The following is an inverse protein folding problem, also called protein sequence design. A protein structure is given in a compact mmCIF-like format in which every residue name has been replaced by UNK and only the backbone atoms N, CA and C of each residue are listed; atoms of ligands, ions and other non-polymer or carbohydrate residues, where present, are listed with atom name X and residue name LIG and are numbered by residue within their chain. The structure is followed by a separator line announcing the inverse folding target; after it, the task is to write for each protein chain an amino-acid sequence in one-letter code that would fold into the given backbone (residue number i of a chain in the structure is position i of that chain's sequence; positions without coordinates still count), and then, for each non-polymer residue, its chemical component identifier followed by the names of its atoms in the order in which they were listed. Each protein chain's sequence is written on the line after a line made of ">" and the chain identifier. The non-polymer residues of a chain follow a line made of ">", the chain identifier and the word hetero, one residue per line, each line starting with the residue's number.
data_IF_549011589343
#
_entry.id   IF_549011589343
#
_cell.length_a   1.000
_cell.length_b   1.000
_cell.length_c   1.000
_cell.angle_alpha   90.00
_cell.angle_beta   90.00
_cell.angle_gamma   90.00
#
_symmetry.space_group_name_H-M   'P 1'
#
loop_
_entity.id
_entity.type
_entity.pdbx_description
1 polymer ?
#
# COMPACT_ATOMS: atom_id res chain seq x y z
N UNK A 1 -60.36 0.01 0.97
CA UNK A 1 -59.13 0.50 0.77
C UNK A 1 -58.74 1.33 1.76
N UNK A 2 -58.03 1.16 2.63
CA UNK A 2 -57.12 2.04 3.70
C UNK A 2 -56.20 1.95 3.96
N UNK A 3 -55.41 2.54 4.05
CA UNK A 3 -53.63 3.28 4.01
C UNK A 3 -53.39 3.04 5.51
N UNK A 4 -51.86 2.66 5.71
CA UNK A 4 -51.61 3.17 7.03
C UNK A 4 -49.94 3.06 6.62
N UNK A 5 -49.40 4.42 7.31
CA UNK A 5 -47.94 5.09 7.17
C UNK A 5 -46.96 4.17 8.14
N UNK A 6 -45.93 4.66 7.67
CA UNK A 6 -44.15 4.76 8.12
C UNK A 6 -44.51 5.04 9.21
N UNK A 7 -44.05 4.52 10.60
CA UNK A 7 -43.64 4.53 11.85
C UNK A 7 -42.20 4.68 12.32
N UNK A 8 -41.85 6.34 12.41
CA UNK A 8 -40.07 6.44 13.10
C UNK A 8 -40.16 5.42 14.71
N UNK A 9 -38.59 5.18 14.19
CA UNK A 9 -38.00 4.44 15.96
C UNK A 9 -37.58 5.83 15.91
N UNK A 10 -37.34 6.33 17.38
CA UNK A 10 -36.78 7.18 18.25
C UNK A 10 -35.94 6.43 18.43
N UNK A 11 -34.31 7.03 18.63
CA UNK A 11 -33.55 6.46 19.60
C UNK A 11 -33.89 6.79 21.09
N UNK A 12 -33.68 5.79 21.97
CA UNK A 12 -33.63 6.13 23.63
C UNK A 12 -32.29 5.70 23.99
N UNK A 13 -31.60 6.44 24.46
CA UNK A 13 -30.28 6.31 24.88
C UNK A 13 -30.56 6.03 26.61
N UNK A 14 -30.03 4.48 26.66
CA UNK A 14 -30.38 3.80 28.04
C UNK A 14 -28.43 4.31 28.89
N UNK A 15 -28.37 5.12 29.70
CA UNK A 15 -27.58 5.65 30.75
C UNK A 15 -27.44 4.49 31.95
N UNK A 16 -26.34 4.03 32.37
CA UNK A 16 -25.83 3.30 33.68
C UNK A 16 -25.57 2.38 33.59
N UNK A 17 -24.01 2.30 33.60
CA UNK A 17 -23.41 0.81 34.34
C UNK A 17 -24.32 0.64 35.93
N UNK A 18 -24.80 -0.94 35.95
CA UNK A 18 -25.17 -1.77 36.95
C UNK A 18 -26.21 -2.42 36.64
N UNK A 19 -26.17 -3.65 36.41
CA UNK A 19 -26.52 -4.90 36.24
C UNK A 19 -26.22 -6.21 35.77
N UNK A 20 -24.94 -6.32 35.69
CA UNK A 20 -24.33 -8.18 35.78
C UNK A 20 -24.74 -8.55 37.31
N UNK A 21 -24.21 -9.82 37.35
CA UNK A 21 -24.84 -10.84 37.92
C UNK A 21 -26.50 -11.11 38.85
N UNK A 22 -26.86 -11.46 37.96
CA UNK A 22 -27.55 -13.15 38.68
C UNK A 22 -28.66 -13.51 37.91
N UNK A 23 -28.03 -14.33 37.30
CA UNK A 23 -29.06 -15.79 36.71
C UNK A 23 -27.84 -16.73 36.83
N UNK A 24 -27.78 -17.28 37.41
CA UNK A 24 -26.93 -19.03 37.50
C UNK A 24 -27.90 -19.83 38.58
N UNK A 25 -28.08 -20.79 37.98
CA UNK A 25 -28.82 -22.12 38.54
C UNK A 25 -30.70 -22.14 37.89
N UNK A 26 -31.04 -23.17 36.84
CA UNK A 26 -31.30 -24.47 37.51
C UNK A 26 -31.04 -25.89 36.33
N UNK A 27 -31.55 -26.75 36.80
CA UNK A 27 -31.64 -27.74 36.02
C UNK A 27 -30.78 -28.96 35.16
N UNK A 28 -30.02 -29.32 35.36
CA UNK A 28 -29.57 -30.58 34.53
C UNK A 28 -29.72 -32.20 35.65
N UNK A 29 -30.81 -33.03 35.23
CA UNK A 29 -30.51 -34.57 35.45
C UNK A 29 -31.10 -35.42 34.60
N UNK A 30 -30.26 -35.84 33.51
CA UNK A 30 -30.54 -37.12 32.90
C UNK A 30 -29.82 -38.31 32.84
N UNK A 31 -30.02 -39.45 33.08
CA UNK A 31 -29.12 -40.63 33.33
C UNK A 31 -28.53 -41.11 31.74
N UNK A 32 -27.27 -42.22 32.04
CA UNK A 32 -27.10 -42.74 30.79
C UNK A 32 -27.49 -43.92 30.34
N UNK A 33 -27.63 -44.03 28.99
CA UNK A 33 -27.68 -45.69 28.80
C UNK A 33 -27.96 -45.48 27.13
N UNK A 34 -26.92 -46.60 26.54
CA UNK A 34 -27.18 -47.65 25.05
C UNK A 34 -26.66 -46.68 23.88
N UNK A 35 -26.20 -48.34 23.12
CA UNK A 35 -25.16 -48.06 21.59
C UNK A 35 -26.48 -48.05 20.36
N UNK A 36 -25.66 -48.09 19.69
CA UNK A 36 -25.35 -48.41 18.65
C UNK A 36 -25.41 -47.33 17.36
N UNK A 37 -24.56 -47.70 16.04
CA UNK A 37 -24.59 -46.66 14.91
C UNK A 37 -25.22 -48.10 13.78
N UNK A 38 -25.25 -47.63 12.31
CA UNK A 38 -25.20 -46.41 11.72
C UNK A 38 -26.42 -46.40 10.58
N UNK A 39 -26.00 -45.10 9.44
CA UNK A 39 -25.78 -44.93 8.13
C UNK A 39 -28.18 -44.97 7.83
N UNK A 40 -27.77 -43.93 6.94
CA UNK A 40 -28.48 -43.80 5.37
C UNK A 40 -28.81 -42.62 4.78
N UNK A 41 -28.21 -41.74 4.40
CA UNK A 41 -28.28 -40.96 2.50
C UNK A 41 -29.32 -39.94 2.93
N UNK A 42 -29.88 -38.96 2.07
CA UNK A 42 -29.93 -37.83 1.11
C UNK A 42 -31.27 -37.14 1.75
N UNK A 43 -31.15 -36.14 1.46
CA UNK A 43 -31.90 -35.18 0.86
C UNK A 43 -31.73 -33.89 1.55
N UNK A 44 -31.63 -32.73 0.79
CA UNK A 44 -32.11 -31.51 1.13
C UNK A 44 -31.06 -30.29 1.23
N UNK A 45 -30.39 -29.38 1.05
CA UNK A 45 -30.11 -28.08 1.25
C UNK A 45 -31.42 -27.11 1.20
N UNK A 46 -31.43 -26.64 2.60
CA UNK A 46 -31.76 -25.53 3.11
C UNK A 46 -31.04 -24.35 3.69
N UNK A 47 -30.72 -23.34 3.31
CA UNK A 47 -29.95 -22.35 4.38
C UNK A 47 -30.69 -21.32 5.19
N UNK A 48 -30.05 -22.20 6.35
CA UNK A 48 -30.71 -21.05 7.64
C UNK A 48 -29.19 -20.53 7.98
N UNK A 49 -29.12 -19.08 8.45
CA UNK A 49 -28.14 -18.45 8.67
C UNK A 49 -28.20 -19.37 10.40
N UNK A 50 -26.73 -18.44 10.93
CA UNK A 50 -26.66 -18.90 12.53
C UNK A 50 -25.48 -20.25 12.38
N UNK A 51 -24.11 -20.17 11.84
CA UNK A 51 -23.22 -21.23 12.29
C UNK A 51 -22.80 -20.68 13.82
N UNK A 52 -23.33 -21.19 14.71
CA UNK A 52 -22.40 -20.94 15.89
C UNK A 52 -20.87 -21.51 15.98
N UNK A 53 -20.16 -20.56 16.21
CA UNK A 53 -18.48 -21.23 16.82
C UNK A 53 -18.75 -21.67 18.16
N UNK A 54 -18.95 -22.80 18.45
CA UNK A 54 -18.65 -23.55 19.54
C UNK A 54 -17.26 -23.51 19.90
N UNK A 55 -16.97 -21.95 20.34
CA UNK A 55 -15.15 -21.96 21.02
C UNK A 55 -15.18 -22.50 22.33
N UNK A 56 -14.53 -23.62 22.28
CA UNK A 56 -13.90 -24.07 23.54
C UNK A 56 -13.47 -23.24 24.31
N UNK A 57 -13.93 -22.62 25.54
CA UNK A 57 -12.98 -22.41 26.78
C UNK A 57 -13.13 -23.48 27.51
N UNK A 58 -12.03 -24.21 27.51
CA UNK A 58 -11.07 -24.96 28.15
C UNK A 58 -10.39 -23.67 29.44
N UNK A 59 -10.90 -23.64 30.77
CA UNK A 59 -10.43 -22.55 31.15
C UNK A 59 -9.14 -23.87 32.22
N UNK A 60 -7.69 -23.69 31.84
CA UNK A 60 -6.48 -23.83 32.39
C UNK A 60 -6.38 -22.58 32.87
N UNK A 61 -6.72 -22.77 34.41
CA UNK A 61 -6.05 -21.90 35.48
C UNK A 61 -4.22 -22.46 36.03
N UNK A 62 -3.87 -21.64 34.79
CA UNK A 62 -2.51 -21.73 34.99
C UNK A 62 -2.01 -20.31 35.24
N UNK A 63 -1.17 -20.19 36.22
CA UNK A 63 -1.01 -18.12 37.06
C UNK A 63 -0.86 -17.49 35.71
N UNK A 64 -1.38 -16.47 35.30
CA UNK A 64 -1.54 -15.26 35.23
C UNK A 64 0.08 -14.75 35.84
N UNK A 65 0.84 -14.92 35.46
CA UNK A 65 1.89 -13.99 36.06
C UNK A 65 2.04 -12.86 35.27
N UNK A 66 1.50 -11.72 35.77
CA UNK A 66 1.05 -10.40 34.89
C UNK A 66 3.08 -10.15 34.68
N UNK A 67 3.50 -10.51 33.27
CA UNK A 67 4.33 -10.13 32.87
C UNK A 67 4.28 -8.72 33.00
N UNK A 68 5.32 -8.28 33.84
CA UNK A 68 5.50 -6.51 33.33
C UNK A 68 6.35 -5.92 32.76
N UNK A 69 5.73 -6.33 31.15
CA UNK A 69 6.30 -5.69 30.33
C UNK A 69 6.40 -4.29 29.80
N UNK A 70 7.45 -3.69 29.73
CA UNK A 70 8.12 -2.77 29.77
C UNK A 70 7.36 -1.83 28.49
N UNK A 71 6.01 -1.22 28.55
CA UNK A 71 5.80 -0.37 27.89
C UNK A 71 6.97 0.73 27.34
N UNK A 72 7.11 1.60 26.38
CA UNK A 72 7.84 2.08 25.20
C UNK A 72 6.83 3.16 24.87
N UNK A 73 7.30 4.43 25.37
CA UNK A 73 6.15 5.84 24.87
C UNK A 73 6.66 5.93 23.50
N UNK A 74 6.10 6.51 22.81
CA UNK A 74 5.78 6.38 21.57
C UNK A 74 5.50 8.09 20.89
N UNK A 75 5.87 8.89 20.19
CA UNK A 75 5.19 10.34 19.32
C UNK A 75 5.06 9.99 18.05
N UNK A 76 4.11 10.63 17.49
CA UNK A 76 3.91 10.76 15.95
C UNK A 76 2.46 11.94 15.66
N UNK A 77 2.20 12.29 14.15
CA UNK A 77 1.33 12.44 13.87
C UNK A 77 0.07 11.64 13.29
N UNK A 78 -1.00 11.84 14.63
CA UNK A 78 -2.07 10.80 14.09
C UNK A 78 -3.15 11.21 13.21
N UNK A 79 -4.09 10.61 12.02
CA UNK A 79 -4.96 11.21 12.19
C UNK A 79 -6.26 10.45 12.64
N UNK A 80 -6.56 11.26 13.82
CA UNK A 80 -7.55 10.64 14.70
C UNK A 80 -8.97 9.73 14.17
N UNK A 81 -9.53 10.68 13.26
CA UNK A 81 -10.66 10.07 12.58
C UNK A 81 -10.73 10.09 10.78
N UNK A 82 -11.82 9.63 10.09
CA UNK A 82 -11.61 10.16 8.58
C UNK A 82 -11.96 11.00 8.48
N UNK A 83 -10.88 11.49 7.51
CA UNK A 83 -10.92 13.28 6.85
C UNK A 83 -10.43 13.93 8.34
N UNK A 84 -9.87 14.13 8.72
CA UNK A 84 -9.51 14.86 10.06
C UNK A 84 -7.94 15.27 9.40
N UNK A 85 -7.75 16.20 9.77
CA UNK A 85 -5.82 17.00 10.14
C UNK A 85 -5.34 16.19 10.84
N UNK A 86 -4.13 15.44 10.56
CA UNK A 86 -2.86 15.57 11.54
C UNK A 86 -2.85 16.03 12.89
N UNK A 87 -2.69 15.55 13.82
CA UNK A 87 -2.50 15.89 15.10
C UNK A 87 -1.50 15.38 15.74
N UNK A 88 -0.41 15.92 16.64
CA UNK A 88 0.57 14.87 17.48
C UNK A 88 -0.23 13.63 18.51
N UNK A 89 0.29 12.70 18.37
CA UNK A 89 0.01 11.86 19.48
C UNK A 89 0.70 11.09 19.97
N UNK A 90 0.41 10.53 21.11
CA UNK A 90 1.45 9.62 22.04
C UNK A 90 0.95 8.54 22.69
N UNK A 91 1.79 7.57 22.43
CA UNK A 91 0.77 5.86 22.52
C UNK A 91 2.02 5.54 22.86
N UNK A 92 1.99 4.09 23.37
CA UNK A 92 2.63 3.03 24.01
C UNK A 92 2.45 2.18 23.29
N UNK A 93 3.71 1.38 23.20
CA UNK A 93 4.21 0.02 22.14
C UNK A 93 5.06 -1.16 23.55
N UNK A 94 4.50 -2.20 22.90
CA UNK A 94 5.63 -3.17 24.13
C UNK A 94 7.06 -3.42 23.84
N UNK A 95 7.53 -4.05 24.16
CA UNK A 95 8.83 -4.55 24.06
C UNK A 95 9.50 -5.33 22.82
N UNK A 96 10.43 -4.52 22.04
CA UNK A 96 10.88 -5.20 20.40
C UNK A 96 10.69 -6.83 20.53
N UNK A 97 10.11 -7.15 19.72
CA UNK A 97 9.80 -8.78 19.39
C UNK A 97 11.33 -9.03 18.44
N UNK A 98 11.38 -10.63 18.70
CA UNK A 98 12.59 -11.35 18.08
C UNK A 98 13.12 -10.48 16.65
N UNK A 99 12.02 -10.80 15.47
CA UNK A 99 11.85 -10.50 14.61
C UNK A 99 11.57 -9.08 13.85
N UNK A 100 12.06 -8.18 15.13
CA UNK A 100 11.05 -6.71 14.50
C UNK A 100 12.11 -5.73 14.61
N UNK A 101 12.08 -4.47 14.31
CA UNK A 101 13.44 -3.68 14.12
C UNK A 101 12.49 -2.16 14.46
N UNK A 102 12.94 -1.49 15.65
CA UNK A 102 12.96 0.23 15.42
C UNK A 102 13.85 0.84 14.74
N UNK A 103 13.18 1.59 13.93
CA UNK A 103 14.03 2.40 12.87
C UNK A 103 13.41 4.19 13.40
N UNK A 104 14.47 4.54 13.64
CA UNK A 104 14.44 6.34 14.12
C UNK A 104 14.01 7.11 12.91
N UNK A 105 13.03 7.66 12.50
CA UNK A 105 12.70 7.91 11.10
C UNK A 105 13.21 9.49 11.23
N UNK A 106 13.75 9.51 9.98
CA UNK A 106 14.44 10.62 9.35
C UNK A 106 14.14 11.19 8.39
N UNK A 107 13.65 10.91 7.50
CA UNK A 107 12.68 11.29 6.42
C UNK A 107 11.54 10.28 5.84
N UNK A 108 10.05 10.73 5.30
CA UNK A 108 9.20 9.88 5.29
C UNK A 108 8.88 10.67 3.40
N UNK A 109 8.61 9.95 2.57
CA UNK A 109 7.44 10.40 1.16
C UNK A 109 6.15 10.67 1.93
N UNK A 110 5.39 11.55 1.23
CA UNK A 110 4.47 12.24 1.23
C UNK A 110 3.52 11.35 0.24
N UNK A 111 2.55 10.82 -0.10
CA UNK A 111 1.93 9.92 -1.14
C UNK A 111 0.07 10.37 -1.22
N UNK A 112 -0.23 10.05 -2.10
CA UNK A 112 -1.87 10.24 -2.20
C UNK A 112 -2.62 9.23 -1.81
N UNK A 113 -1.74 7.91 -1.37
CA UNK A 113 -2.26 6.51 -0.75
C UNK A 113 -2.23 7.55 1.03
N UNK A 114 -1.45 8.18 1.64
CA UNK A 114 -1.88 8.42 2.64
C UNK A 114 -3.03 9.46 2.68
N UNK A 115 -3.11 10.01 1.97
CA UNK A 115 -4.60 11.09 1.97
C UNK A 115 -5.66 10.18 1.57
N UNK A 116 -6.10 9.21 0.88
CA UNK A 116 -6.61 8.42 0.58
C UNK A 116 -7.00 7.34 1.90
N UNK A 117 -5.72 6.90 2.69
CA UNK A 117 -6.23 6.06 3.97
C UNK A 117 -6.77 7.13 4.94
N UNK A 118 -6.03 8.33 5.05
CA UNK A 118 -6.72 9.38 6.19
C UNK A 118 -8.34 9.41 5.94
N UNK A 119 -8.64 9.78 4.21
CA UNK A 119 -10.21 10.07 4.04
C UNK A 119 -10.77 8.86 4.46
N UNK A 120 -10.28 7.80 4.39
CA UNK A 120 -10.69 5.97 4.75
C UNK A 120 -11.47 6.11 3.18
N UNK A 121 -11.09 6.25 2.07
CA UNK A 121 -11.85 6.00 0.38
C UNK A 121 -11.51 5.07 0.22
N UNK A 122 -10.88 3.69 0.89
CA UNK A 122 -11.09 2.21 0.38
C UNK A 122 -11.70 1.79 1.74
N UNK A 123 -12.46 1.54 2.63
CA UNK A 123 -12.98 1.69 3.94
C UNK A 123 -11.84 0.45 4.73
N UNK A 124 -10.52 0.59 4.79
CA UNK A 124 -9.65 -0.05 5.28
C UNK A 124 -9.21 0.09 6.92
N UNK A 125 -9.26 2.09 6.80
CA UNK A 125 -8.68 2.64 7.51
C UNK A 125 -8.92 2.13 9.46
N UNK A 126 -8.24 2.24 10.31
CA UNK A 126 -8.50 1.86 11.92
C UNK A 126 -7.81 3.02 12.31
N UNK A 127 -8.82 3.76 12.92
CA UNK A 127 -8.37 5.28 13.60
C UNK A 127 -8.69 4.81 15.06
N UNK A 128 -7.51 5.84 15.42
CA UNK A 128 -6.26 6.54 15.70
C UNK A 128 -5.10 5.68 14.58
N UNK A 129 -4.91 6.64 13.67
CA UNK A 129 -3.25 5.88 13.25
C UNK A 129 -2.51 6.87 12.63
N UNK A 130 -1.47 6.49 12.31
CA UNK A 130 0.00 7.25 11.72
C UNK A 130 0.23 6.64 10.51
N UNK A 131 0.09 7.93 9.54
CA UNK A 131 0.39 7.61 8.25
C UNK A 131 2.07 7.41 7.97
N UNK A 132 2.15 7.39 6.80
CA UNK A 132 3.86 7.02 6.01
C UNK A 132 4.02 5.72 5.65
N UNK A 133 4.15 5.75 4.35
CA UNK A 133 4.76 4.26 3.85
C UNK A 133 5.66 4.46 2.78
N UNK A 134 6.68 5.44 3.04
CA UNK A 134 7.96 5.49 2.46
C UNK A 134 9.18 6.00 3.56
N UNK A 135 9.11 5.12 4.21
CA UNK A 135 9.75 5.48 5.67
C UNK A 135 11.85 5.19 5.30
N UNK A 136 12.50 5.98 5.51
CA UNK A 136 14.04 5.80 5.70
C UNK A 136 14.57 6.73 6.66
N UNK A 137 15.40 6.08 7.91
CA UNK A 137 15.70 6.35 8.83
C UNK A 137 17.39 4.88 9.45
N UNK A 138 17.17 5.42 10.65
CA UNK A 138 18.78 5.02 11.25
C UNK A 138 18.06 3.52 12.35
N UNK A 139 18.29 2.41 11.98
CA UNK A 139 18.23 1.59 12.84
C UNK A 139 18.99 1.59 14.21
N UNK A 140 18.08 1.77 15.17
CA UNK A 140 17.79 1.63 16.77
C UNK A 140 18.23 0.73 17.78
N UNK A 141 17.29 -0.87 17.32
CA UNK A 141 17.42 -1.95 17.93
C UNK A 141 16.93 -2.90 17.31
N UNK A 142 17.24 -3.91 17.14
CA UNK A 142 17.09 -5.11 16.81
C UNK A 142 16.17 -5.97 17.73
N UNK A 143 15.59 -7.06 17.22
CA UNK A 143 15.42 -8.04 17.65
C UNK A 143 16.41 -9.38 17.38
N UNK A 144 16.04 -10.16 19.04
CA UNK A 144 17.22 -10.97 19.11
C UNK A 144 17.68 -11.98 17.70
N UNK A 145 16.62 -12.39 16.39
CA UNK A 145 16.35 -13.02 15.71
C UNK A 145 16.92 -12.36 14.20
N UNK A 146 16.90 -10.96 14.54
CA UNK A 146 16.97 -10.49 13.03
C UNK A 146 18.71 -10.22 12.61
N UNK A 147 19.25 -10.87 11.55
CA UNK A 147 20.52 -11.26 11.36
C UNK A 147 20.82 -10.05 10.48
N UNK A 148 19.73 -9.73 9.27
CA UNK A 148 20.08 -8.54 8.15
C UNK A 148 20.27 -7.20 8.18
N UNK A 149 20.37 -6.39 9.36
CA UNK A 149 19.93 -5.43 9.93
C UNK A 149 21.23 -5.06 11.40
N UNK A 150 21.53 -4.08 11.77
CA UNK A 150 22.37 -3.63 13.07
C UNK A 150 21.83 -2.43 13.48
N UNK A 151 21.80 -1.79 14.72
CA UNK A 151 21.83 -0.47 14.96
C UNK A 151 23.02 0.08 14.09
N UNK A 152 22.46 1.45 13.61
CA UNK A 152 23.57 2.51 13.38
C UNK A 152 23.03 2.27 11.47
N UNK A 153 22.43 1.08 10.80
CA UNK A 153 22.46 1.23 9.54
C UNK A 153 21.01 1.76 9.08
N UNK A 154 21.40 1.96 7.93
CA UNK A 154 20.53 3.16 7.00
C UNK A 154 19.22 1.99 6.26
N UNK A 155 17.96 2.17 7.29
CA UNK A 155 16.88 1.33 6.73
C UNK A 155 15.91 1.97 5.99
N UNK A 156 15.10 1.38 5.02
CA UNK A 156 13.87 1.86 4.44
C UNK A 156 12.76 1.10 4.48
N UNK A 157 11.73 1.53 4.55
CA UNK A 157 10.10 0.55 4.82
C UNK A 157 9.42 0.93 3.48
N UNK A 158 8.76 0.65 2.76
CA UNK A 158 7.91 0.83 2.08
C UNK A 158 6.60 0.23 2.49
N UNK A 159 5.43 0.05 1.46
CA UNK A 159 4.08 0.00 1.53
C UNK A 159 3.90 -1.74 2.35
N UNK A 160 4.72 -2.86 2.04
CA UNK A 160 4.78 -4.11 2.49
C UNK A 160 5.72 -3.92 3.73
N UNK A 161 4.74 -4.72 5.01
CA UNK A 161 4.83 -4.33 6.27
C UNK A 161 5.34 -6.07 6.82
N UNK A 162 4.56 -7.15 6.47
CA UNK A 162 4.18 -8.15 6.49
C UNK A 162 3.93 -9.40 5.64
N UNK A 163 4.05 -10.77 5.96
CA UNK A 163 3.05 -11.63 4.95
C UNK A 163 2.86 -12.90 5.39
N UNK A 164 2.66 -14.27 5.27
CA UNK A 164 2.35 -15.28 5.56
C UNK A 164 3.42 -16.34 5.15
N UNK A 165 4.17 -15.78 4.74
CA UNK A 165 5.99 -16.09 3.59
C UNK A 165 6.05 -18.25 4.37
N UNK A 166 4.54 -18.24 3.73
CA UNK A 166 4.31 -20.02 3.31
C UNK A 166 3.10 -20.32 1.72
N UNK A 167 2.35 -19.30 1.68
CA UNK A 167 1.88 -19.58 0.31
C UNK A 167 2.39 -19.36 -0.33
N UNK A 168 1.62 -20.13 -1.64
CA UNK A 168 2.59 -20.10 -3.25
C UNK A 168 3.21 -18.57 -3.26
N UNK A 169 2.50 -17.42 -3.31
CA UNK A 169 3.41 -15.95 -4.10
C UNK A 169 4.32 -15.77 -2.85
N UNK A 170 4.35 -15.75 -1.43
CA UNK A 170 5.49 -15.41 -0.55
C UNK A 170 6.43 -16.42 -0.86
N UNK A 171 6.51 -17.59 -1.82
CA UNK A 171 7.29 -18.48 -1.86
C UNK A 171 8.47 -18.40 -2.82
N UNK A 172 7.28 -18.23 -4.06
CA UNK A 172 8.14 -17.49 -5.02
C UNK A 172 8.67 -15.57 -4.72
N UNK A 173 8.78 -14.97 -4.00
CA UNK A 173 9.33 -13.83 -3.60
C UNK A 173 8.15 -12.76 -4.32
N UNK A 174 6.88 -12.85 -4.26
CA UNK A 174 5.64 -12.18 -3.84
C UNK A 174 5.15 -11.68 -2.61
N UNK A 175 5.97 -10.88 -2.16
CA UNK A 175 5.00 -11.33 -0.29
C UNK A 175 3.95 -10.28 -0.86
N UNK A 176 4.18 -9.26 -1.56
CA UNK A 176 3.06 -7.87 -1.84
C UNK A 176 1.91 -8.51 -1.84
N UNK A 177 1.74 -9.56 -2.89
CA UNK A 177 0.29 -10.11 -2.81
C UNK A 177 0.00 -11.51 -2.47
N UNK A 178 0.42 -11.49 -1.39
CA UNK A 178 0.07 -12.55 -0.54
C UNK A 178 -1.22 -12.88 -0.32
N UNK A 179 -1.82 -14.33 -0.46
CA UNK A 179 -3.03 -14.85 -0.53
C UNK A 179 -3.65 -15.23 0.71
N UNK A 180 -3.41 -14.66 1.94
CA UNK A 180 -3.77 -14.45 3.09
C UNK A 180 -4.06 -12.94 3.62
N UNK A 181 -4.03 -12.24 2.45
CA UNK A 181 -4.56 -10.47 2.99
C UNK A 181 -3.42 -9.75 2.44
N UNK A 182 -4.21 -8.21 3.09
CA UNK A 182 -3.05 -7.17 2.48
C UNK A 182 -2.06 -6.82 4.09
N UNK A 183 -1.26 -6.91 3.81
CA UNK A 183 0.09 -6.57 5.06
C UNK A 183 0.61 -5.53 4.80
N UNK A 184 -0.19 -4.52 4.74
CA UNK A 184 0.67 -2.79 4.62
C UNK A 184 0.81 -2.22 5.89
N UNK A 185 1.91 -1.51 5.60
CA UNK A 185 2.47 -0.63 6.80
C UNK A 185 1.86 0.06 7.93
N UNK A 186 0.32 0.87 6.87
CA UNK A 186 -0.89 1.68 7.37
C UNK A 186 -1.80 0.99 7.47
N UNK A 187 -2.07 -0.53 7.30
CA UNK A 187 -3.44 -0.66 7.21
C UNK A 187 -3.82 -1.78 8.30
N UNK A 188 -4.45 -2.33 8.89
CA UNK A 188 -5.04 -3.07 10.07
C UNK A 188 -4.59 -2.68 11.51
N UNK A 189 -4.77 -1.32 12.20
CA UNK A 189 -4.22 -0.97 13.05
C UNK A 189 -2.56 -0.79 13.48
N UNK A 190 -1.96 -1.14 12.12
CA UNK A 190 -0.33 -1.00 12.14
C UNK A 190 -0.55 0.72 11.98
N UNK A 191 0.84 1.24 12.18
CA UNK A 191 1.59 3.10 12.50
C UNK A 191 2.24 2.97 11.59
N UNK A 192 2.23 3.75 10.62
CA UNK A 192 3.35 4.23 9.25
C UNK A 192 4.65 4.80 10.08
N UNK A 193 5.22 5.64 9.00
CA UNK A 193 6.48 6.66 9.95
C UNK A 193 6.12 8.27 9.77
N UNK A 194 5.23 8.59 9.64
CA UNK A 194 4.91 10.22 10.29
C UNK A 194 4.90 10.20 11.67
N UNK A 195 6.37 9.47 12.51
CA UNK A 195 6.63 9.32 14.00
C UNK A 195 7.69 9.34 13.90
N UNK A 196 8.22 9.28 15.69
CA UNK A 196 9.83 9.36 15.91
C UNK A 196 10.99 7.86 15.63
N UNK A 197 9.86 7.08 15.93
CA UNK A 197 10.27 5.65 15.95
C UNK A 197 9.63 4.61 15.28
N UNK A 198 9.83 4.13 13.93
CA UNK A 198 8.80 2.75 12.92
C UNK A 198 9.28 1.74 13.44
N UNK A 199 8.53 0.78 13.92
CA UNK A 199 8.68 -0.67 14.35
C UNK A 199 8.10 -1.27 13.07
N UNK A 200 9.10 -1.90 12.91
CA UNK A 200 8.42 -2.97 11.54
C UNK A 200 9.06 -4.22 11.66
N UNK A 201 8.47 -5.39 11.25
CA UNK A 201 9.24 -7.07 10.94
C UNK A 201 10.55 -6.52 9.85
N UNK A 202 11.65 -6.78 10.47
CA UNK A 202 12.40 -6.74 9.59
C UNK A 202 13.24 -7.41 8.25
N UNK A 203 12.20 -8.34 8.31
CA UNK A 203 12.21 -8.72 6.46
C UNK A 203 11.52 -7.92 5.94
N UNK A 204 11.01 -6.61 5.75
CA UNK A 204 10.44 -5.69 5.06
C UNK A 204 11.22 -4.06 5.71
N UNK A 205 12.20 -4.55 6.35
CA UNK A 205 13.21 -3.03 6.30
C UNK A 205 14.63 -3.33 5.23
N UNK A 206 14.92 -2.37 4.41
CA UNK A 206 15.32 -2.56 3.17
C UNK A 206 16.31 -1.92 3.54
N UNK A 207 17.38 -2.37 3.10
CA UNK A 207 19.24 -1.41 3.10
C UNK A 207 19.09 -0.30 2.54
N UNK A 208 19.44 0.69 2.73
CA UNK A 208 19.43 1.95 1.79
C UNK A 208 21.49 1.73 1.11
N UNK A 209 21.28 1.65 -0.23
CA UNK A 209 22.15 1.42 -0.61
C UNK A 209 23.41 3.01 -0.49
N UNK A 210 24.50 2.56 -0.13
CA UNK A 210 25.32 3.89 -0.33
C UNK A 210 25.32 4.40 -2.01
N UNK A 211 25.45 6.02 -1.77
CA UNK A 211 25.36 7.05 -3.11
C UNK A 211 24.09 7.41 -2.87
N UNK A 212 22.96 7.12 -2.63
CA UNK A 212 21.19 7.21 -2.48
C UNK A 212 21.20 7.81 -0.87
N UNK A 213 21.02 9.45 -1.28
CA UNK A 213 20.77 10.38 0.13
C UNK A 213 19.01 9.63 0.38
N UNK A 214 18.76 9.87 1.92
CA UNK A 214 17.75 9.50 2.77
C UNK A 214 16.53 10.41 1.84
N UNK A 215 16.50 11.45 1.56
CA UNK A 215 15.43 12.32 0.93
C UNK A 215 14.94 11.61 -0.65
N UNK A 216 16.18 10.98 -1.44
CA UNK A 216 15.90 10.41 -2.95
C UNK A 216 15.42 8.98 -2.44
N UNK A 217 15.99 8.19 -1.50
CA UNK A 217 15.47 6.93 -1.10
C UNK A 217 13.74 6.51 -0.96
N UNK A 218 13.75 7.96 0.10
CA UNK A 218 11.96 7.58 0.47
C UNK A 218 10.59 7.64 -0.55
N UNK A 219 10.78 8.16 -1.59
CA UNK A 219 10.10 8.01 -2.37
C UNK A 219 9.62 6.77 -3.38
N UNK A 220 11.08 6.36 -3.21
CA UNK A 220 11.49 4.75 -4.13
C UNK A 220 10.65 3.73 -3.91
N UNK A 221 10.63 3.57 -1.99
CA UNK A 221 9.80 2.44 -1.35
C UNK A 221 8.49 2.48 -1.62
N UNK A 222 7.81 3.46 -2.58
CA UNK A 222 6.72 3.20 -2.86
C UNK A 222 6.56 3.81 -5.00
N UNK A 223 6.87 4.77 -4.98
CA UNK A 223 6.42 5.17 -6.46
C UNK A 223 7.81 4.62 -7.04
N UNK A 224 8.90 4.33 -6.69
CA UNK A 224 10.26 4.06 -7.45
C UNK A 224 9.79 2.25 -7.79
N UNK A 225 9.15 1.66 -6.55
CA UNK A 225 9.06 0.17 -6.85
C UNK A 225 7.74 -0.04 -7.73
N UNK A 226 6.71 0.71 -7.55
CA UNK A 226 5.46 0.66 -8.23
C UNK A 226 5.49 0.35 -9.43
N UNK A 227 6.58 1.48 -10.18
CA UNK A 227 7.03 1.87 -11.61
C UNK A 227 8.07 1.03 -12.22
N UNK A 228 9.19 0.58 -11.48
CA UNK A 228 10.73 -0.31 -11.35
C UNK A 228 9.87 -1.77 -11.54
N UNK A 229 9.13 -2.58 -11.38
CA UNK A 229 8.31 -3.57 -10.77
C UNK A 229 8.07 -4.28 -12.26
N UNK A 230 6.88 -3.72 -12.81
CA UNK A 230 6.03 -3.86 -13.83
C UNK A 230 7.12 -3.41 -15.15
N UNK A 231 7.98 -2.24 -15.01
CA UNK A 231 8.90 -2.28 -16.01
C UNK A 231 9.97 -3.23 -16.34
N UNK A 232 10.68 -3.77 -15.12
CA UNK A 232 11.52 -4.67 -14.93
C UNK A 232 10.94 -6.22 -15.50
N UNK A 233 9.56 -6.30 -15.16
CA UNK A 233 8.73 -7.75 -15.70
C UNK A 233 8.18 -7.69 -17.02
N UNK A 234 8.61 -6.68 -17.78
CA UNK A 234 7.76 -6.21 -18.94
C UNK A 234 9.34 -5.73 -20.10
N UNK A 235 10.12 -5.10 -19.84
CA UNK A 235 10.79 -5.01 -20.95
C UNK A 235 12.02 -5.89 -20.76
N UNK A 236 12.37 -6.55 -22.22
CA UNK A 236 12.47 -7.68 -22.18
C UNK A 236 14.03 -7.67 -23.01
N UNK A 237 14.43 -6.49 -23.85
CA UNK A 237 14.98 -6.54 -24.68
C UNK A 237 15.40 -4.64 -24.69
N UNK A 238 16.59 -4.58 -25.44
CA UNK A 238 16.68 -3.14 -25.40
C UNK A 238 15.85 -2.35 -26.87
N UNK A 239 15.74 -1.35 -26.60
CA UNK A 239 14.87 -0.57 -27.79
C UNK A 239 12.89 -0.96 -27.83
N UNK A 240 12.16 -1.38 -26.58
CA UNK A 240 11.61 -1.80 -26.44
C UNK A 240 10.76 -0.49 -26.16
N UNK A 241 9.69 -0.22 -27.28
CA UNK A 241 8.96 0.90 -27.06
C UNK A 241 8.09 1.19 -25.81
N UNK A 242 8.62 2.03 -24.92
CA UNK A 242 7.43 2.06 -23.79
C UNK A 242 6.83 3.62 -23.75
N UNK A 243 5.51 3.92 -23.72
CA UNK A 243 5.08 4.80 -23.49
C UNK A 243 4.95 5.51 -21.96
N UNK A 244 5.10 6.40 -21.23
CA UNK A 244 5.09 6.58 -19.93
C UNK A 244 3.53 7.86 -19.87
N UNK A 245 2.47 7.47 -19.27
CA UNK A 245 1.22 8.03 -19.80
C UNK A 245 0.85 8.81 -17.79
N UNK A 246 0.73 9.99 -18.47
CA UNK A 246 0.91 10.66 -17.18
C UNK A 246 2.15 11.12 -16.36
N UNK A 247 2.72 12.41 -16.68
CA UNK A 247 3.87 12.95 -15.76
C UNK A 247 4.10 13.27 -14.28
N UNK A 248 3.82 12.50 -13.55
CA UNK A 248 3.21 12.92 -12.15
C UNK A 248 4.88 12.11 -11.37
N UNK A 249 4.26 11.96 -9.73
CA UNK A 249 5.16 11.29 -8.92
C UNK A 249 5.70 9.96 -9.43
N UNK A 250 5.01 9.19 -9.80
CA UNK A 250 5.05 8.17 -10.39
C UNK A 250 5.68 7.86 -11.29
N UNK A 251 5.50 8.56 -12.51
CA UNK A 251 5.68 8.92 -14.15
C UNK A 251 7.27 9.16 -14.53
N UNK A 252 7.72 10.38 -13.53
CA UNK A 252 8.90 11.42 -13.82
C UNK A 252 10.15 9.96 -13.20
N UNK A 253 9.71 9.20 -12.21
CA UNK A 253 10.27 7.71 -12.08
C UNK A 253 10.47 6.57 -12.64
N UNK A 254 9.08 6.33 -14.13
CA UNK A 254 8.61 5.28 -14.54
C UNK A 254 9.68 5.66 -16.14
N UNK A 255 10.00 7.16 -16.91
CA UNK A 255 10.86 7.74 -17.40
C UNK A 255 12.19 7.13 -17.21
N UNK A 256 12.85 7.99 -16.12
CA UNK A 256 13.53 7.30 -15.37
C UNK A 256 14.39 5.91 -15.61
N UNK A 257 13.36 5.13 -15.28
CA UNK A 257 13.65 3.19 -15.30
C UNK A 257 13.84 3.02 -16.41
N UNK A 258 12.80 3.34 -17.28
CA UNK A 258 12.61 2.83 -18.59
C UNK A 258 13.63 2.87 -19.23
N UNK A 259 14.21 4.25 -19.50
CA UNK A 259 15.09 4.80 -20.28
C UNK A 259 16.61 4.15 -19.71
N UNK A 260 16.68 3.55 -18.45
CA UNK A 260 18.04 3.02 -17.83
C UNK A 260 18.14 1.99 -17.79
N UNK A 261 16.80 1.18 -18.35
CA UNK A 261 16.51 -0.05 -18.64
C UNK A 261 16.59 -0.32 -20.25
N UNK A 262 17.10 0.87 -20.88
CA UNK A 262 17.38 0.46 -22.86
C UNK A 262 16.29 1.02 -23.61
N UNK A 263 14.63 1.46 -23.07
CA UNK A 263 13.88 1.25 -23.62
C UNK A 263 13.91 2.42 -24.25
N UNK A 264 13.31 2.69 -25.41
CA UNK A 264 13.06 3.86 -26.06
C UNK A 264 11.82 4.00 -25.43
N UNK A 265 11.37 5.84 -25.14
CA UNK A 265 10.72 5.90 -24.28
C UNK A 265 9.80 7.17 -24.57
N UNK A 266 8.52 7.27 -24.63
CA UNK A 266 7.68 8.10 -25.20
C UNK A 266 6.88 8.89 -23.85
N UNK A 267 6.76 9.90 -23.64
CA UNK A 267 6.44 10.63 -22.42
C UNK A 267 5.30 11.41 -22.67
N UNK A 268 3.89 10.84 -22.45
CA UNK A 268 2.53 11.22 -22.61
C UNK A 268 1.85 12.18 -21.75
N UNK A 269 1.57 13.43 -21.61
CA UNK A 269 0.95 14.27 -20.71
C UNK A 269 -0.09 15.08 -21.33
N UNK A 270 -0.95 15.65 -20.59
CA UNK A 270 -2.24 16.59 -21.22
C UNK A 270 -1.65 17.68 -21.58
N UNK A 271 -0.31 18.26 -21.14
CA UNK A 271 0.25 19.66 -21.84
C UNK A 271 1.50 20.19 -21.84
N UNK A 272 2.27 20.69 -22.78
CA UNK A 272 3.76 20.68 -23.00
C UNK A 272 4.70 20.85 -22.01
N UNK A 273 3.95 22.05 -20.97
CA UNK A 273 4.75 22.63 -20.17
C UNK A 273 5.73 21.69 -19.33
N UNK A 274 5.92 20.40 -19.48
CA UNK A 274 6.75 19.53 -19.02
C UNK A 274 7.79 19.02 -20.02
N UNK A 275 7.68 19.02 -21.02
CA UNK A 275 8.47 18.42 -22.25
C UNK A 275 9.63 18.37 -22.08
N UNK A 276 10.51 19.53 -22.16
CA UNK A 276 11.72 19.78 -21.26
C UNK A 276 12.44 19.20 -20.60
N UNK A 277 11.64 18.92 -19.32
CA UNK A 277 11.94 18.31 -18.11
C UNK A 277 12.33 16.67 -18.34
N UNK A 278 10.84 16.09 -19.05
CA UNK A 278 11.18 14.46 -19.44
C UNK A 278 12.16 14.22 -20.27
N UNK A 279 12.87 15.27 -21.35
CA UNK A 279 13.75 15.13 -22.15
C UNK A 279 15.20 14.69 -20.84
N UNK A 280 15.09 15.36 -20.13
CA UNK A 280 15.91 15.71 -19.12
C UNK A 280 16.08 13.71 -18.39
N UNK A 281 14.68 13.31 -18.14
CA UNK A 281 14.61 12.52 -17.66
C UNK A 281 14.93 10.83 -18.49
N UNK A 282 15.11 11.28 -19.29
CA UNK A 282 15.43 10.19 -20.70
C UNK A 282 14.16 10.05 -21.37
N UNK A 283 13.00 10.84 -21.67
CA UNK A 283 12.28 10.57 -22.72
C UNK A 283 12.81 10.68 -24.45
N UNK A 284 12.55 10.09 -25.00
CA UNK A 284 13.34 10.43 -26.21
C UNK A 284 11.86 10.90 -27.05
N UNK A 285 11.09 10.96 -26.77
CA UNK A 285 9.75 11.98 -27.25
C UNK A 285 8.89 11.91 -26.70
N UNK A 286 8.19 13.29 -26.86
CA UNK A 286 6.79 13.64 -26.24
C UNK A 286 5.64 13.65 -26.95
N UNK A 287 4.52 14.08 -26.45
CA UNK A 287 3.31 13.75 -27.06
C UNK A 287 2.08 14.13 -25.87
N UNK A 288 1.08 15.27 -26.54
CA UNK A 288 0.40 15.94 -25.66
C UNK A 288 -1.18 14.80 -25.82
N UNK A 289 -1.41 14.41 -24.88
CA UNK A 289 -3.23 13.79 -25.09
C UNK A 289 -3.82 14.58 -25.57
N UNK A 290 -4.80 13.34 -26.33
CA UNK A 290 -6.24 14.36 -26.91
C UNK A 290 -5.69 15.27 -28.28
N UNK A 291 -4.43 15.14 -28.46
CA UNK A 291 -4.46 16.22 -29.55
C UNK A 291 -3.25 15.52 -30.43
N UNK A 292 -2.52 14.69 -30.04
CA UNK A 292 -1.27 14.00 -30.42
C UNK A 292 -1.68 12.35 -30.57
N UNK A 293 -2.47 11.94 -30.13
CA UNK A 293 -2.83 10.46 -29.97
C UNK A 293 -3.46 10.02 -31.11
N UNK A 294 -3.48 9.86 -32.58
CA UNK A 294 -3.66 9.61 -33.85
C UNK A 294 -2.17 8.77 -33.99
N UNK A 295 -1.22 9.87 -33.81
CA UNK A 295 -0.07 9.64 -34.02
C UNK A 295 0.77 8.45 -33.74
N UNK A 296 0.24 7.70 -32.43
CA UNK A 296 0.80 7.04 -31.85
C UNK A 296 0.13 5.76 -31.55
N UNK A 297 -0.85 5.52 -32.55
CA UNK A 297 -1.85 4.11 -32.74
C UNK A 297 -0.85 2.84 -33.14
N UNK A 298 -0.80 1.88 -32.18
CA UNK A 298 -0.19 0.73 -32.51
C UNK A 298 1.48 1.09 -32.55
N UNK A 299 2.11 1.73 -31.29
CA UNK A 299 3.41 2.29 -31.32
C UNK A 299 3.84 1.30 -30.06
N UNK A 300 3.36 1.54 -29.19
CA UNK A 300 4.20 0.93 -27.66
C UNK A 300 4.19 -0.51 -27.64
N UNK A 301 4.89 -1.32 -27.32
CA UNK A 301 5.16 -2.99 -26.73
C UNK A 301 4.54 -2.48 -25.25
N UNK A 302 5.00 -1.49 -24.76
CA UNK A 302 4.38 -1.02 -23.30
C UNK A 302 3.80 0.13 -23.35
N UNK A 303 2.89 0.44 -22.47
CA UNK A 303 1.58 1.35 -22.19
C UNK A 303 1.82 1.37 -20.44
N UNK A 304 2.23 2.27 -19.35
CA UNK A 304 2.13 2.43 -18.47
C UNK A 304 1.22 3.72 -17.92
N UNK A 305 0.16 3.24 -17.19
CA UNK A 305 -0.53 4.11 -16.93
C UNK A 305 -0.34 4.94 -15.55
N UNK A 306 -0.19 5.90 -15.15
CA UNK A 306 0.24 6.33 -13.66
C UNK A 306 -0.86 7.79 -13.49
N UNK A 307 -1.83 7.87 -14.35
CA UNK A 307 -2.92 8.74 -14.31
C UNK A 307 -3.65 8.33 -13.22
N UNK A 308 -4.43 9.02 -11.72
CA UNK A 308 -5.30 8.97 -10.64
C UNK A 308 -6.72 9.46 -11.25
N UNK A 309 -6.92 9.74 -12.72
CA UNK A 309 -8.40 9.98 -13.21
C UNK A 309 -8.78 9.11 -14.43
N UNK A 310 -10.22 9.48 -14.47
CA UNK A 310 -10.66 8.20 -15.51
C UNK A 310 -10.43 9.11 -17.06
N UNK A 311 -9.66 7.82 -17.28
CA UNK A 311 -9.58 7.36 -19.05
C UNK A 311 -9.97 6.18 -19.49
N UNK A 312 -10.44 6.62 -20.97
CA UNK A 312 -10.61 5.31 -21.66
C UNK A 312 -9.85 4.84 -21.96
N UNK A 313 -10.09 3.17 -21.52
CA UNK A 313 -9.04 2.21 -21.72
C UNK A 313 -9.35 1.99 -22.96
N UNK A 314 -10.52 2.08 -23.85
CA UNK A 314 -10.28 1.69 -25.10
C UNK A 314 -9.29 2.64 -25.97
N UNK A 315 -9.27 4.28 -26.01
CA UNK A 315 -8.29 5.06 -26.44
C UNK A 315 -6.77 4.56 -26.06
N UNK A 316 -6.67 4.09 -24.42
CA UNK A 316 -5.20 3.97 -23.97
C UNK A 316 -4.58 2.52 -24.81
N UNK A 317 -5.58 1.57 -25.61
CA UNK A 317 -5.02 0.46 -25.93
C UNK A 317 -4.91 0.57 -27.86
N UNK A 318 -5.45 1.85 -27.99
CA UNK A 318 -4.89 2.12 -29.33
C UNK A 318 -3.89 2.39 -29.63
N UNK A 319 -3.09 2.78 -28.67
CA UNK A 319 -1.38 3.20 -28.33
C UNK A 319 -0.86 1.85 -28.98
N UNK A 320 -1.00 0.55 -28.27
CA UNK A 320 -0.35 -0.40 -28.15
C UNK A 320 -0.32 -1.46 -29.49
N UNK A 321 0.84 -1.72 -29.52
CA UNK A 321 1.00 -2.47 -31.10
C UNK A 321 -0.17 -3.78 -30.63
N UNK A 322 0.42 -4.50 -31.81
CA UNK A 322 0.08 -6.26 -31.78
C UNK A 322 0.66 -6.95 -30.19
N UNK A 323 0.10 -7.58 -29.48
CA UNK A 323 0.86 -8.10 -28.22
C UNK A 323 0.98 -7.17 -26.83
N UNK A 324 1.07 -5.83 -27.57
CA UNK A 324 1.39 -4.95 -26.69
C UNK A 324 0.35 -4.68 -25.00
N UNK A 325 0.94 -4.15 -23.87
CA UNK A 325 0.84 -4.08 -22.64
C UNK A 325 0.24 -3.14 -21.94
N UNK A 326 -0.79 -2.88 -21.83
CA UNK A 326 -1.35 -1.96 -20.50
C UNK A 326 -1.21 -2.15 -19.48
N UNK A 327 -0.06 -1.49 -18.09
CA UNK A 327 0.02 -1.44 -17.16
C UNK A 327 -0.67 -0.83 -16.57
N UNK A 328 -1.67 -0.70 -15.75
CA UNK A 328 -2.11 0.09 -14.73
C UNK A 328 -1.65 0.35 -13.34
N UNK A 329 -1.06 1.38 -13.62
CA UNK A 329 -0.80 1.74 -11.86
C UNK A 329 -1.32 2.75 -11.08
N UNK A 330 -1.85 3.77 -11.67
CA UNK A 330 -2.77 4.15 -11.32
C UNK A 330 -4.23 3.77 -10.70
N UNK A 331 -4.62 4.28 -9.64
CA UNK A 331 -6.19 3.91 -9.27
C UNK A 331 -7.07 4.89 -9.21
N UNK A 332 -7.44 5.53 -9.84
CA UNK A 332 -8.84 6.39 -9.50
C UNK A 332 -9.60 6.07 -8.11
N UNK A 333 -9.77 7.53 -7.62
CA UNK A 333 -10.98 6.88 -6.35
C UNK A 333 -12.11 6.78 -6.63
N UNK A 334 -13.13 6.04 -5.66
CA UNK A 334 -14.33 6.29 -5.51
C UNK A 334 -14.60 4.84 -6.48
N UNK A 335 -13.76 3.68 -6.47
CA UNK A 335 -14.55 2.52 -7.19
C UNK A 335 -14.69 2.42 -8.71
N UNK A 336 -13.35 3.23 -9.21
CA UNK A 336 -13.20 3.07 -10.56
C UNK A 336 -13.17 2.07 -11.49
N UNK A 337 -13.38 1.44 -12.44
CA UNK A 337 -13.59 0.34 -13.38
C UNK A 337 -13.21 0.94 -14.90
N UNK A 338 -12.43 -0.24 -15.16
CA UNK A 338 -11.80 -0.14 -16.76
C UNK A 338 -12.61 -1.07 -17.28
N UNK A 339 -13.34 -0.31 -18.47
CA UNK A 339 -14.02 -0.97 -19.72
C UNK A 339 -12.75 -1.24 -20.60
N UNK A 340 -12.84 -2.98 -21.04
CA UNK A 340 -12.08 -3.42 -21.82
C UNK A 340 -12.51 -3.35 -23.22
N UNK A 341 -12.61 -3.01 -24.09
CA UNK A 341 -12.85 -3.45 -25.71
C UNK A 341 -12.07 -5.09 -26.29
N UNK A 342 -12.88 -5.84 -25.93
CA UNK A 342 -12.49 -7.12 -26.57
C UNK A 342 -12.58 -7.59 -27.31
N UNK A 343 -13.04 -6.60 -28.74
CA UNK A 343 -12.05 -6.87 -29.98
C UNK A 343 -10.71 -6.62 -30.35
N UNK A 344 -10.37 -5.69 -29.66
CA UNK A 344 -9.15 -5.18 -29.60
C UNK A 344 -8.64 -5.89 -29.13
N UNK A 345 -8.75 -6.20 -27.81
CA UNK A 345 -8.09 -7.04 -26.25
C UNK A 345 -7.80 -8.34 -27.59
N UNK A 346 -8.48 -9.13 -28.10
CA UNK A 346 -8.48 -10.00 -28.63
C UNK A 346 -7.82 -10.71 -30.09
N UNK A 347 -8.04 -9.49 -30.84
CA UNK A 347 -7.69 -9.25 -32.34
C UNK A 347 -6.07 -8.97 -32.03
N UNK A 348 -6.09 -8.01 -31.15
CA UNK A 348 -4.91 -7.73 -31.11
C UNK A 348 -3.59 -8.09 -30.02
N UNK A 349 -4.34 -8.79 -29.51
CA UNK A 349 -3.23 -10.11 -28.50
C UNK A 349 -3.09 -9.39 -27.53
N UNK A 350 -3.50 -8.38 -27.15
CA UNK A 350 -3.55 -7.28 -25.98
C UNK A 350 -3.22 -8.00 -24.52
N UNK A 351 -2.84 -7.51 -23.77
CA UNK A 351 -2.30 -7.50 -22.67
C UNK A 351 -3.04 -6.22 -21.93
N UNK A 352 -3.89 -6.21 -20.50
CA UNK A 352 -4.14 -5.27 -20.07
C UNK A 352 -3.88 -5.83 -18.37
N UNK A 353 -2.83 -5.35 -17.77
CA UNK A 353 -2.75 -5.96 -15.99
C UNK A 353 -2.69 -4.73 -15.09
N UNK A 354 -2.53 -5.32 -14.17
CA UNK A 354 -2.21 -4.39 -13.03
C UNK A 354 -0.82 -4.58 -11.96
N UNK A 355 -0.35 -3.61 -11.51
CA UNK A 355 0.82 -3.86 -10.80
C UNK A 355 1.09 -3.15 -9.05
N UNK A 356 0.89 -3.66 -8.29
CA UNK A 356 1.22 -3.33 -6.84
C UNK A 356 2.54 -3.61 -6.56
N UNK A 357 3.33 -2.40 -6.30
CA UNK A 357 4.48 -2.66 -5.84
C UNK A 357 5.19 -3.56 -6.30
N UNK A 358 6.30 -4.18 -5.17
CA UNK A 358 7.24 -5.34 -5.67
C UNK A 358 7.32 -6.16 -4.41
N UNK A 359 7.82 -7.31 -4.55
CA UNK A 359 8.36 -8.61 -3.63
C UNK A 359 9.43 -7.84 -2.98
N UNK A 360 9.90 -8.50 -1.88
CA UNK A 360 11.02 -7.89 -0.66
C UNK A 360 12.49 -7.94 -1.94
N UNK A 361 12.43 -8.95 -2.87
CA UNK A 361 13.78 -9.08 -3.64
C UNK A 361 13.65 -7.91 -4.96
N UNK A 362 12.67 -7.56 -5.50
CA UNK A 362 12.15 -6.06 -6.01
C UNK A 362 12.76 -5.12 -5.63
N UNK A 363 11.93 -5.04 -4.40
CA UNK A 363 12.65 -3.63 -3.61
C UNK A 363 14.26 -3.45 -3.50
N UNK A 364 14.72 -4.00 -3.26
CA UNK A 364 15.71 -4.52 -2.59
C UNK A 364 16.62 -4.11 -4.20
N UNK A 365 16.43 -4.79 -5.02
CA UNK A 365 17.03 -4.80 -6.48
C UNK A 365 16.90 -3.36 -7.12
N UNK A 366 15.54 -2.84 -6.67
CA UNK A 366 15.46 -1.36 -7.51
C UNK A 366 16.04 -0.38 -6.63
N UNK A 367 16.36 -0.31 -5.12
CA UNK A 367 17.28 0.64 -4.36
C UNK A 367 18.80 0.85 -4.91
N UNK A 368 19.41 -0.75 -5.37
CA UNK A 368 20.69 -1.32 -5.68
C UNK A 368 20.60 -0.21 -7.69
N UNK A 369 19.62 -0.63 -8.50
CA UNK A 369 19.47 -0.06 -9.60
C UNK A 369 19.41 1.02 -9.68
N UNK A 370 18.87 1.98 -8.59
CA UNK A 370 18.49 3.42 -8.38
C UNK A 370 19.98 4.23 -8.25
N UNK A 371 20.23 3.17 -7.18
CA UNK A 371 22.30 3.76 -6.34
C UNK A 371 23.02 3.73 -8.04
N UNK A 372 22.86 2.67 -8.10
CA UNK A 372 24.15 2.38 -9.39
C UNK A 372 23.86 3.12 -11.08
N UNK A 373 22.60 3.62 -10.99
CA UNK A 373 22.51 3.77 -12.62
C UNK A 373 21.60 5.67 -12.53
N UNK A 374 21.77 6.00 -11.19
CA UNK A 374 21.23 7.23 -10.74
C UNK A 374 20.13 7.99 -10.99
N UNK A 375 18.93 6.93 -10.71
CA UNK A 375 17.60 7.30 -10.36
C UNK A 375 17.60 8.03 -9.45
N UNK A 376 16.79 9.09 -9.84
CA UNK A 376 16.45 9.72 -8.16
C UNK A 376 14.88 10.91 -8.69
N UNK A 377 14.45 10.56 -7.57
CA UNK A 377 13.03 11.62 -7.82
C UNK A 377 13.48 12.95 -7.45
N UNK A 378 12.54 13.59 -8.03
CA UNK A 378 12.54 15.55 -7.79
C UNK A 378 11.94 15.10 -6.62
N UNK A 379 12.41 16.16 -5.87
CA UNK A 379 12.14 16.27 -4.31
C UNK A 379 12.14 17.44 -3.72
N UNK A 380 10.55 17.81 -3.14
CA UNK A 380 10.53 18.80 -2.31
C UNK A 380 10.44 18.41 -0.19
N UNK A 381 11.06 19.06 -0.18
CA UNK A 381 11.30 18.75 1.57
C UNK A 381 10.42 19.73 2.37
N UNK A 382 9.92 19.11 3.31
CA UNK A 382 9.12 19.59 4.23
C UNK A 382 9.79 19.23 5.88
N UNK A 383 9.59 19.95 6.93
CA UNK A 383 9.36 19.48 7.75
C UNK A 383 8.03 18.44 8.22
N UNK A 384 8.51 17.57 9.39
CA UNK A 384 7.26 16.43 9.69
C UNK A 384 6.03 17.67 10.98
N UNK A 385 6.47 18.60 11.18
CA UNK A 385 5.30 19.13 11.75
C UNK A 385 4.52 20.27 11.36
N UNK A 386 4.75 20.49 9.75
CA UNK A 386 3.93 21.14 8.81
C UNK A 386 3.33 20.08 8.01
N UNK A 387 3.29 18.40 8.49
CA UNK A 387 2.32 17.67 7.27
C UNK A 387 1.08 17.84 7.02
N UNK A 388 0.16 18.81 7.74
CA UNK A 388 -0.72 19.23 7.17
C UNK A 388 -1.09 20.14 6.09
N UNK A 389 0.29 20.89 5.68
CA UNK A 389 -0.06 22.16 4.71
C UNK A 389 0.89 21.48 3.74
N UNK A 390 1.97 19.96 3.86
CA UNK A 390 2.64 19.42 3.02
C UNK A 390 1.58 18.69 2.16
N UNK A 391 0.35 17.95 2.67
CA UNK A 391 -0.66 17.59 2.53
C UNK A 391 -1.15 18.22 1.47
N UNK A 392 -1.66 19.28 1.68
CA UNK A 392 -2.75 20.10 1.25
C UNK A 392 -1.98 20.72 -0.02
N UNK A 393 -0.74 20.73 -0.14
CA UNK A 393 0.54 21.39 -1.33
C UNK A 393 -0.03 19.83 -2.13
N UNK A 394 0.50 18.65 -2.15
CA UNK A 394 0.15 17.58 -2.97
C UNK A 394 -0.90 17.68 -3.63
N UNK A 395 -2.17 17.78 -2.68
CA UNK A 395 -3.45 17.67 -2.82
C UNK A 395 -3.82 19.05 -4.01
N UNK A 396 -3.36 20.12 -3.93
CA UNK A 396 -3.47 20.97 -4.99
C UNK A 396 -2.13 21.16 -6.21
N UNK A 397 -2.02 19.57 -6.42
CA UNK A 397 -1.20 19.29 -7.39
C UNK A 397 0.34 20.24 -8.13
N UNK A 398 0.27 20.96 -6.66
CA UNK A 398 1.55 22.05 -6.47
C UNK A 398 2.90 21.50 -6.61
N UNK A 399 3.16 20.01 -6.34
CA UNK A 399 4.43 19.39 -5.91
C UNK A 399 5.18 19.06 -7.51
N UNK A 400 6.32 19.34 -7.72
CA UNK A 400 7.07 18.86 -8.39
C UNK A 400 8.30 18.09 -8.13
N UNK A 401 8.21 16.61 -7.97
CA UNK A 401 7.23 15.74 -7.77
C UNK A 401 6.77 15.09 -6.75
N UNK A 402 7.68 15.14 -5.62
CA UNK A 402 7.45 14.24 -4.75
C UNK A 402 7.23 15.12 -3.33
N UNK A 403 6.95 14.87 -2.46
CA UNK A 403 7.00 15.53 -0.99
C UNK A 403 8.08 14.61 -0.27
N UNK A 404 8.94 15.26 0.68
CA UNK A 404 9.55 14.36 1.49
C UNK A 404 9.56 15.38 2.86
N UNK A 405 8.76 14.33 3.68
CA UNK A 405 8.67 15.65 5.19
C UNK A 405 10.03 14.80 5.71
N UNK A 406 11.26 15.93 6.66
CA UNK A 406 11.99 15.80 7.41
C UNK A 406 11.36 15.53 9.06
N UNK A 407 12.06 14.70 9.26
CA UNK A 407 12.15 14.77 11.10
C UNK A 407 12.62 15.74 12.08
N UNK A 408 11.85 16.30 12.65
CA UNK A 408 12.12 17.75 13.30
C UNK A 408 11.79 17.58 14.87
N UNK A 409 12.03 16.10 15.36
CA UNK A 409 11.75 15.60 16.78
C UNK A 409 12.87 16.49 17.61
N UNK A 410 12.26 17.41 18.60
CA UNK A 410 13.21 17.37 20.12
C UNK A 410 13.22 16.85 20.81
#
# INVERSE_FOLDING_TARGET
>A
MASLRAGSLKAIACKKRSHCDRVIQSQLTVSSGGRSRPFATNGGVSVHRDSVVCNFLATDKAGFHANNAKLLSRRGWAVPEAKSKLTPWTYEVGELKPHEVDIRVTHNGLCHTDMHMRDNDWGVSAFPFIPGHEVVGEVVAVGSDVTGLRPGDRAGVGWISNSCRVCSNCKRGEENICEKGYTGLIVMGNHGGFQEICRVNADFAYQIPEGLNAADAAPLLCAGITVYAPLRAHIKHPNTSVAVFGVGGLGHLALQYAHKMGAEVTAISGHRDKEDETHKMGADHFAVWGKDNDKLYGTFDILINTVSADVSTAELMKLLKVDGTLVQVGIPGGGAVMHVPLQDLVFGQKHVVGSIVGGRADMQEMLNFSAVHGVKPMVETWPLSQVNEAMQHVVDGKARYRVVLTSDWQ
#
